data_IF_627881502457
#
_entry.id   IF_627881502457
#
_cell.length_a   1.000
_cell.length_b   1.000
_cell.length_c   1.000
_cell.angle_alpha   90.00
_cell.angle_beta   90.00
_cell.angle_gamma   90.00
#
_symmetry.space_group_name_H-M   'P 1'
#
loop_
_entity.id
_entity.type
_entity.pdbx_description
1 polymer ?
#
# COMPACT_ATOMS: atom_id res chain seq x y z
N UNK A 1 -12.38 -15.28 -31.99
CA UNK A 1 -12.43 -14.55 -31.07
C UNK A 1 -11.51 -13.87 -30.56
N UNK A 2 -10.46 -12.99 -31.13
CA UNK A 2 -9.67 -12.45 -30.22
C UNK A 2 -10.02 -11.27 -29.98
N UNK A 3 -9.97 -11.60 -28.18
CA UNK A 3 -10.04 -10.58 -27.33
C UNK A 3 -9.17 -9.59 -27.15
N UNK A 4 -9.12 -8.51 -27.59
CA UNK A 4 -7.92 -7.09 -27.82
C UNK A 4 -7.41 -6.85 -26.23
N UNK A 5 -6.46 -7.11 -26.21
CA UNK A 5 -5.41 -6.50 -24.74
C UNK A 5 -5.63 -5.10 -24.64
N UNK A 6 -6.55 -4.43 -24.55
CA UNK A 6 -6.79 -2.81 -24.29
C UNK A 6 -5.43 -2.48 -24.14
N UNK A 7 -4.87 -1.47 -25.29
CA UNK A 7 -3.71 -0.95 -24.88
C UNK A 7 -3.30 -0.44 -23.68
N UNK A 8 -2.50 -0.74 -22.86
CA UNK A 8 -1.86 -0.38 -21.33
C UNK A 8 -1.91 1.25 -21.54
N UNK A 9 -2.24 2.08 -21.31
CA UNK A 9 -1.49 3.37 -21.30
C UNK A 9 -0.10 3.52 -21.08
N UNK A 10 0.84 3.90 -22.16
CA UNK A 10 1.88 4.17 -21.90
C UNK A 10 2.24 4.85 -20.53
N UNK A 11 1.78 6.38 -20.56
CA UNK A 11 1.84 7.43 -19.72
C UNK A 11 1.42 6.59 -18.05
N UNK A 12 0.52 5.36 -18.05
CA UNK A 12 0.29 4.93 -16.53
C UNK A 12 1.72 3.94 -16.41
N UNK A 13 1.98 3.29 -17.46
CA UNK A 13 3.48 2.39 -17.06
C UNK A 13 4.48 3.32 -16.84
N UNK A 14 4.34 4.50 -17.01
CA UNK A 14 5.79 5.57 -17.19
C UNK A 14 5.60 6.33 -15.93
N UNK A 15 4.56 6.36 -15.65
CA UNK A 15 4.12 6.75 -14.35
C UNK A 15 4.72 5.79 -12.74
N UNK A 16 4.84 4.52 -13.46
CA UNK A 16 4.78 3.57 -12.52
C UNK A 16 6.27 3.15 -12.62
N UNK A 17 6.85 2.92 -13.61
CA UNK A 17 8.18 2.58 -13.64
C UNK A 17 9.28 4.22 -12.55
N UNK A 18 8.47 5.15 -13.18
CA UNK A 18 9.25 6.14 -12.00
C UNK A 18 8.79 6.32 -10.99
N UNK A 19 7.55 5.50 -10.01
CA UNK A 19 7.28 5.95 -8.81
C UNK A 19 8.12 4.60 -8.64
N UNK A 20 8.71 3.09 -9.08
CA UNK A 20 9.62 2.63 -8.83
C UNK A 20 10.71 2.94 -8.61
N UNK A 21 11.55 3.86 -9.43
CA UNK A 21 12.66 4.60 -9.79
C UNK A 21 13.10 5.63 -8.38
N UNK A 22 11.78 5.98 -7.56
CA UNK A 22 11.83 7.12 -6.84
C UNK A 22 12.51 6.31 -5.21
N UNK A 23 11.85 4.74 -5.34
CA UNK A 23 12.53 4.06 -4.26
C UNK A 23 14.23 4.24 -3.73
N UNK A 24 14.02 5.10 -2.62
CA UNK A 24 15.50 5.01 -2.43
C UNK A 24 16.31 3.69 -2.22
N UNK A 25 17.27 3.81 -3.33
CA UNK A 25 18.28 2.34 -2.86
C UNK A 25 19.34 3.12 -1.80
N UNK A 26 18.88 3.69 -0.92
CA UNK A 26 19.85 3.98 0.19
C UNK A 26 20.63 3.21 1.01
N UNK A 27 21.76 2.85 -0.28
CA UNK A 27 23.14 2.43 0.24
C UNK A 27 23.99 3.50 1.21
N UNK A 28 23.70 2.95 2.54
CA UNK A 28 24.48 3.70 3.80
C UNK A 28 24.73 2.65 5.30
N UNK A 29 25.76 2.25 5.46
CA UNK A 29 27.46 2.35 6.40
C UNK A 29 27.02 3.29 7.52
N UNK A 30 26.78 1.86 8.01
CA UNK A 30 26.91 1.59 9.19
C UNK A 30 27.31 -0.14 9.07
N UNK A 31 27.87 -0.58 9.92
CA UNK A 31 28.11 -2.14 9.71
C UNK A 31 27.31 -2.77 10.69
N UNK A 32 25.81 -2.69 9.88
CA UNK A 32 24.71 -3.50 10.82
C UNK A 32 25.16 -4.95 10.89
N UNK A 33 26.30 -6.01 11.49
CA UNK A 33 26.67 -7.10 11.42
C UNK A 33 25.62 -8.01 11.60
N UNK A 34 25.70 -9.39 11.37
CA UNK A 34 24.69 -10.48 11.89
C UNK A 34 23.43 -10.50 11.48
N UNK A 35 22.48 -10.63 12.66
CA UNK A 35 21.03 -10.85 13.07
C UNK A 35 20.53 -9.41 12.40
N UNK A 36 20.75 -8.39 13.07
CA UNK A 36 20.17 -7.03 12.36
C UNK A 36 20.55 -6.86 10.98
N UNK A 37 21.33 -7.07 10.66
CA UNK A 37 21.33 -6.40 9.02
C UNK A 37 20.18 -7.75 7.92
N UNK A 38 19.90 -9.12 8.34
CA UNK A 38 19.06 -9.71 7.83
C UNK A 38 17.88 -9.12 7.70
N UNK A 39 17.63 -8.83 9.26
CA UNK A 39 16.30 -8.32 9.63
C UNK A 39 15.91 -7.12 8.87
N UNK A 40 16.99 -5.86 8.36
CA UNK A 40 17.24 -4.69 8.05
C UNK A 40 16.55 -5.32 6.71
N UNK A 41 17.20 -6.39 5.51
CA UNK A 41 17.46 -6.53 4.37
C UNK A 41 15.46 -7.18 4.19
N UNK A 42 15.29 -8.14 5.32
CA UNK A 42 14.44 -8.61 4.77
C UNK A 42 13.01 -7.43 5.02
N UNK A 43 13.13 -6.70 5.89
CA UNK A 43 12.33 -5.31 6.11
C UNK A 43 12.43 -4.36 4.46
N UNK A 44 13.71 -4.25 3.86
CA UNK A 44 13.68 -4.01 2.80
C UNK A 44 12.52 -4.45 1.52
N UNK A 45 12.95 -6.08 1.28
CA UNK A 45 12.42 -6.84 1.14
C UNK A 45 10.21 -6.54 1.60
N UNK A 46 10.26 -6.75 2.17
CA UNK A 46 9.09 -6.47 2.80
C UNK A 46 8.29 -5.44 2.29
N UNK A 47 8.63 -4.42 2.56
CA UNK A 47 8.53 -2.47 2.05
C UNK A 47 8.38 -2.72 0.54
N UNK A 48 8.66 -3.16 -0.04
CA UNK A 48 8.46 -3.47 -2.07
C UNK A 48 7.47 -4.59 -2.48
N UNK A 49 7.92 -5.51 -1.50
CA UNK A 49 6.80 -6.57 -1.79
C UNK A 49 5.16 -6.40 -1.75
N UNK A 50 4.93 -5.65 -1.11
CA UNK A 50 3.56 -5.22 -0.48
C UNK A 50 3.02 -4.48 -1.82
N UNK A 51 3.97 -3.11 -1.94
CA UNK A 51 3.35 -2.36 -3.54
C UNK A 51 3.14 -3.21 -4.38
N UNK A 52 3.82 -3.92 -4.97
CA UNK A 52 4.15 -5.12 -5.89
C UNK A 52 2.81 -5.82 -5.57
N UNK A 53 3.00 -6.63 -4.33
CA UNK A 53 1.75 -7.21 -4.29
C UNK A 53 0.19 -6.73 -4.58
N UNK A 54 0.05 -5.15 -4.06
CA UNK A 54 -1.02 -4.71 -4.47
C UNK A 54 -1.16 -4.74 -5.48
N UNK A 55 -0.34 -4.11 -6.40
CA UNK A 55 -0.08 -4.07 -8.37
C UNK A 55 -0.31 -5.28 -8.80
N UNK A 56 0.19 -6.10 -8.62
CA UNK A 56 -0.68 -7.65 -9.09
C UNK A 56 -2.07 -7.73 -8.91
N UNK A 57 -2.62 -7.86 -7.92
CA UNK A 57 -3.64 -8.05 -7.23
C UNK A 57 -4.79 -6.73 -8.71
N UNK A 58 -4.06 -5.97 -8.49
CA UNK A 58 -4.70 -4.64 -9.86
C UNK A 58 -4.53 -5.44 -10.71
N UNK A 59 -3.72 -5.37 -11.05
CA UNK A 59 -3.26 -6.02 -12.97
C UNK A 59 -4.28 -7.57 -12.96
N UNK A 60 -4.26 -8.46 -12.06
CA UNK A 60 -4.54 -9.90 -12.05
C UNK A 60 -6.54 -9.58 -12.65
N UNK A 61 -7.21 -8.25 -11.49
CA UNK A 61 -7.94 -8.40 -11.62
C UNK A 61 -8.57 -7.60 -12.48
N UNK A 62 -8.11 -6.76 -13.28
CA UNK A 62 -7.75 -5.62 -14.66
C UNK A 62 -8.80 -4.34 -13.57
N UNK A 63 -8.21 -3.93 -12.58
CA UNK A 63 -9.24 -2.82 -11.68
C UNK A 63 -8.47 -1.67 -11.92
N UNK A 64 -8.72 -1.07 -13.07
CA UNK A 64 -8.11 0.00 -13.52
C UNK A 64 -8.57 1.43 -12.61
N UNK A 65 -9.81 1.46 -12.02
CA UNK A 65 -9.80 2.33 -11.09
C UNK A 65 -9.18 2.38 -9.83
N UNK A 66 -8.97 1.20 -9.41
CA UNK A 66 -8.08 0.47 -8.32
C UNK A 66 -6.52 1.37 -8.92
N UNK A 67 -6.39 0.70 -10.09
CA UNK A 67 -4.64 0.92 -10.54
C UNK A 67 -4.55 2.72 -10.30
N UNK A 68 -5.35 3.40 -10.57
CA UNK A 68 -5.25 5.03 -10.56
C UNK A 68 -5.80 5.38 -8.77
N UNK A 69 -6.41 4.66 -8.13
CA UNK A 69 -6.62 5.27 -7.05
C UNK A 69 -5.22 4.72 -5.80
N UNK A 70 -4.64 3.84 -6.37
CA UNK A 70 -3.61 3.56 -5.79
C UNK A 70 -2.59 4.14 -6.12
N UNK A 71 -1.98 4.69 -7.29
CA UNK A 71 -0.88 5.55 -8.17
C UNK A 71 -1.30 6.71 -7.10
N UNK A 72 -2.20 7.16 -6.99
CA UNK A 72 -2.79 8.76 -6.21
C UNK A 72 -2.27 8.46 -4.68
N UNK A 73 -2.49 7.16 -3.91
CA UNK A 73 -2.27 7.41 -3.11
C UNK A 73 -0.82 7.46 -2.53
N UNK A 74 -0.18 6.61 -3.94
CA UNK A 74 1.36 6.25 -3.59
C UNK A 74 2.41 7.71 -3.89
N UNK A 75 1.80 8.85 -4.73
CA UNK A 75 2.66 9.55 -5.10
C UNK A 75 2.22 10.72 -3.88
N UNK A 76 0.96 10.82 -3.46
CA UNK A 76 0.82 11.41 -2.26
C UNK A 76 1.34 11.30 -1.18
N UNK A 77 1.43 9.84 -0.79
CA UNK A 77 2.57 9.22 0.30
C UNK A 77 3.68 9.65 0.15
N UNK A 78 4.49 9.55 -0.80
CA UNK A 78 5.89 9.85 -1.52
C UNK A 78 6.45 11.34 -1.18
N UNK A 79 5.24 12.16 -2.03
CA UNK A 79 5.39 13.14 -1.82
C UNK A 79 5.81 14.13 -0.40
N UNK A 80 4.29 13.52 0.09
CA UNK A 80 4.31 14.65 1.88
C UNK A 80 5.10 13.50 2.52
N UNK A 81 6.25 12.52 2.81
CA UNK A 81 6.85 12.39 3.19
C UNK A 81 7.91 12.20 3.26
N UNK A 82 8.71 12.64 1.94
CA UNK A 82 9.43 13.63 0.87
C UNK A 82 9.57 14.82 1.59
N UNK A 83 8.73 15.52 1.63
CA UNK A 83 8.39 16.99 2.03
C UNK A 83 8.75 17.28 3.47
N UNK A 84 8.22 16.12 4.63
CA UNK A 84 8.18 16.27 6.01
C UNK A 84 9.81 15.75 6.19
N UNK A 85 10.72 14.88 5.34
CA UNK A 85 11.69 14.68 5.38
C UNK A 85 13.00 15.88 5.56
N UNK A 86 12.58 16.45 4.30
CA UNK A 86 14.14 17.71 4.27
C UNK A 86 13.20 18.70 5.23
N UNK A 87 11.62 18.66 5.39
CA UNK A 87 12.03 20.15 6.32
C UNK A 87 12.25 19.72 7.97
N UNK A 88 11.94 18.81 8.96
CA UNK A 88 12.36 18.35 10.27
C UNK A 88 13.34 18.08 10.20
N UNK A 89 14.21 17.79 9.42
CA UNK A 89 15.63 17.43 9.56
C UNK A 89 16.20 16.42 10.54
N UNK A 90 15.14 15.38 10.81
CA UNK A 90 15.73 14.84 12.58
C UNK A 90 16.69 13.91 11.91
N UNK A 91 17.93 13.62 13.47
CA UNK A 91 19.03 13.15 12.83
C UNK A 91 18.47 11.27 13.41
N UNK A 92 19.29 10.85 12.10
CA UNK A 92 18.86 8.96 12.78
C UNK A 92 19.31 8.58 14.35
N UNK A 93 18.71 7.60 14.34
CA UNK A 93 19.54 6.77 15.87
C UNK A 93 20.92 6.56 15.58
N UNK A 94 21.45 5.69 14.27
CA UNK A 94 22.49 5.50 13.95
C UNK A 94 23.53 6.71 13.68
N UNK A 95 23.19 7.99 13.34
CA UNK A 95 23.85 9.08 13.50
C UNK A 95 24.36 9.12 11.61
N UNK A 96 24.17 8.63 11.03
CA UNK A 96 24.25 8.72 9.48
C UNK A 96 23.55 9.15 8.57
N UNK A 97 22.61 10.20 8.98
CA UNK A 97 22.22 11.18 8.21
C UNK A 97 20.88 11.97 9.31
N UNK A 98 20.68 13.32 8.69
CA UNK A 98 19.45 13.85 9.24
C UNK A 98 18.58 13.90 8.24
N UNK A 99 17.58 12.89 7.76
CA UNK A 99 16.67 12.79 7.06
C UNK A 99 15.68 11.69 7.85
N UNK A 100 15.51 11.20 8.92
CA UNK A 100 15.20 10.19 9.82
C UNK A 100 13.51 10.73 9.68
N UNK A 101 13.01 11.39 10.08
CA UNK A 101 11.86 11.51 9.86
C UNK A 101 11.19 11.85 8.60
N UNK A 102 9.65 11.29 8.32
CA UNK A 102 9.26 9.92 8.67
C UNK A 102 10.00 8.96 8.00
N UNK A 103 9.64 7.86 8.38
CA UNK A 103 10.62 6.42 7.68
C UNK A 103 9.40 6.30 6.50
N UNK A 104 9.72 6.27 5.24
CA UNK A 104 9.64 5.97 4.06
C UNK A 104 8.66 4.41 3.80
N UNK A 105 9.78 3.18 4.20
CA UNK A 105 9.65 1.55 3.99
C UNK A 105 8.46 1.81 4.91
N UNK A 106 8.11 2.35 6.26
CA UNK A 106 7.03 2.28 7.16
C UNK A 106 5.78 2.92 6.25
N UNK A 107 6.18 3.96 5.25
CA UNK A 107 5.09 4.52 4.90
C UNK A 107 4.25 4.17 3.76
N UNK A 108 5.35 3.76 2.92
CA UNK A 108 4.86 2.85 1.66
C UNK A 108 4.21 1.59 1.82
N UNK A 109 4.96 0.80 2.90
CA UNK A 109 4.44 -0.45 3.50
C UNK A 109 2.67 -0.22 3.69
N UNK A 110 2.82 0.63 4.55
CA UNK A 110 1.23 0.76 5.41
C UNK A 110 0.10 1.53 4.41
N UNK A 111 0.77 2.24 3.07
CA UNK A 111 0.10 2.69 2.07
C UNK A 111 -0.49 1.40 1.60
N UNK A 112 0.14 0.67 1.12
CA UNK A 112 -0.27 -0.51 -0.01
C UNK A 112 -0.84 -1.44 1.02
N UNK A 113 -1.00 -1.76 2.35
CA UNK A 113 -1.79 -2.86 3.50
C UNK A 113 -3.26 -1.95 3.47
N UNK A 114 -2.86 -0.70 3.69
CA UNK A 114 -4.08 0.33 3.67
C UNK A 114 -4.84 0.08 2.54
N UNK A 115 -3.91 0.13 1.40
CA UNK A 115 -4.94 0.17 -0.16
C UNK A 115 -5.74 -1.18 -0.26
N UNK A 116 -4.56 -2.28 -0.03
CA UNK A 116 -5.44 -3.76 -0.52
C UNK A 116 -6.38 -3.79 0.72
N UNK A 117 -6.53 -3.38 1.38
CA UNK A 117 -7.58 -3.67 3.03
C UNK A 117 -8.51 -3.11 2.75
N UNK A 118 -8.72 -1.65 1.84
CA UNK A 118 -9.69 -0.57 1.48
C UNK A 118 -10.25 -1.17 0.50
N UNK A 119 -9.31 -1.44 -0.69
CA UNK A 119 -9.86 -1.90 -1.86
C UNK A 119 -10.51 -3.11 -1.90
N UNK A 120 -10.15 -4.39 -1.47
CA UNK A 120 -9.95 -5.85 -1.57
C UNK A 120 -10.53 -6.78 -0.09
N UNK A 121 -10.74 -5.95 1.04
CA UNK A 121 -11.41 -6.31 2.16
C UNK A 121 -9.69 -6.81 3.11
N UNK A 122 -10.80 -7.32 4.54
CA UNK A 122 -9.58 -7.53 5.31
C UNK A 122 -9.31 -8.62 5.59
N UNK A 123 -9.90 -9.79 4.62
CA UNK A 123 -9.27 -11.14 4.26
C UNK A 123 -7.58 -10.84 3.70
N UNK A 124 -7.58 -9.93 3.09
CA UNK A 124 -6.39 -9.71 2.28
C UNK A 124 -5.44 -8.67 2.92
N UNK A 125 -6.07 -7.66 3.71
CA UNK A 125 -5.59 -6.55 4.43
C UNK A 125 -5.23 -7.12 5.81
N UNK A 126 -5.40 -8.16 6.49
CA UNK A 126 -4.77 -8.03 7.70
C UNK A 126 -3.77 -8.72 7.50
N UNK A 127 -3.41 -9.50 6.51
CA UNK A 127 -1.86 -10.36 5.98
C UNK A 127 -1.06 -9.52 5.59
N UNK A 128 -1.11 -7.98 4.94
CA UNK A 128 -0.33 -6.63 5.22
C UNK A 128 -0.01 -6.21 5.68
N UNK A 129 -1.28 -5.86 6.60
CA UNK A 129 -0.69 -5.45 7.71
C UNK A 129 0.34 -5.89 9.10
N UNK A 130 0.20 -7.08 9.25
CA UNK A 130 1.39 -7.90 9.68
C UNK A 130 2.73 -7.54 8.84
N UNK A 131 2.48 -7.98 7.83
CA UNK A 131 3.77 -7.01 7.21
C UNK A 131 4.25 -5.97 7.45
N UNK A 132 3.22 -4.86 6.74
CA UNK A 132 3.60 -3.58 7.00
C UNK A 132 4.30 -2.94 8.30
N UNK A 133 3.71 -3.77 9.85
CA UNK A 133 4.24 -3.86 10.86
C UNK A 133 5.39 -4.35 11.48
N UNK A 134 5.97 -5.39 10.83
CA UNK A 134 7.37 -6.28 10.89
C UNK A 134 8.16 -4.95 10.09
N UNK A 135 7.73 -4.93 8.58
CA UNK A 135 8.54 -3.27 7.89
C UNK A 135 8.87 -2.35 8.87
N UNK A 136 7.62 -1.70 9.81
CA UNK A 136 8.32 -0.78 10.86
C UNK A 136 9.45 -0.89 12.03
N UNK A 137 8.73 -2.53 12.13
CA UNK A 137 9.66 -2.98 13.22
C UNK A 137 10.79 -2.96 13.10
N UNK A 138 11.04 -3.78 11.94
CA UNK A 138 12.47 -3.59 11.33
C UNK A 138 13.68 -2.57 11.34
N UNK A 139 12.91 -1.52 11.17
CA UNK A 139 13.35 0.04 10.94
C UNK A 139 13.78 0.54 12.32
N UNK A 140 13.21 0.24 13.47
CA UNK A 140 13.45 0.42 14.59
C UNK A 140 14.62 -0.63 15.15
N UNK A 141 14.25 -1.85 14.68
CA UNK A 141 15.67 -3.23 15.36
C UNK A 141 16.60 -2.47 14.89
N UNK A 142 16.90 -2.31 13.29
CA UNK A 142 18.14 -1.75 12.39
C UNK A 142 18.67 -0.21 12.80
N UNK A 143 17.96 -0.20 13.92
CA UNK A 143 18.78 1.56 14.75
C UNK A 143 18.39 2.60 13.00
N UNK A 144 17.47 2.41 11.89
CA UNK A 144 17.34 3.58 11.54
C UNK A 144 16.56 4.56 11.50
N UNK A 145 15.85 4.25 12.16
CA UNK A 145 14.30 5.11 12.57
C UNK A 145 13.71 4.95 14.14
N UNK A 146 13.33 5.82 14.98
CA UNK A 146 13.00 5.33 15.83
C UNK A 146 10.92 5.59 15.90
N UNK A 147 10.74 5.20 16.84
CA UNK A 147 9.38 5.09 17.30
C UNK A 147 8.14 5.79 16.23
N UNK A 148 8.54 7.00 16.71
CA UNK A 148 7.72 8.16 16.22
C UNK A 148 7.80 8.35 14.45
N UNK A 149 8.92 7.97 14.00
CA UNK A 149 9.37 8.20 12.62
C UNK A 149 8.64 7.14 12.07
N UNK A 150 8.53 6.19 12.34
CA UNK A 150 7.82 4.99 11.98
C UNK A 150 6.02 4.90 12.09
N UNK A 151 5.19 5.54 13.30
CA UNK A 151 4.40 6.14 13.57
C UNK A 151 3.94 7.02 12.85
N UNK A 152 4.35 8.05 12.46
CA UNK A 152 4.32 9.45 11.71
C UNK A 152 3.94 8.32 10.20
N UNK A 153 5.21 7.97 9.77
CA UNK A 153 5.18 6.89 8.49
C UNK A 153 3.82 6.22 7.73
N UNK A 154 3.56 5.66 9.25
CA UNK A 154 2.21 4.48 9.03
C UNK A 154 1.40 5.37 9.23
N UNK A 155 1.05 6.23 9.62
CA UNK A 155 -0.15 7.47 9.42
C UNK A 155 -0.45 8.10 8.64
N UNK A 156 0.75 8.44 7.64
CA UNK A 156 0.53 9.35 6.38
C UNK A 156 0.14 7.76 5.51
N UNK A 157 1.16 7.01 5.21
CA UNK A 157 0.80 6.03 4.06
C UNK A 157 -0.33 5.39 4.53
N UNK A 158 -1.39 4.78 5.30
CA UNK A 158 -2.42 4.17 5.36
C UNK A 158 -3.77 5.51 5.18
N UNK A 159 -3.20 6.76 5.91
CA UNK A 159 -4.57 8.19 5.57
C UNK A 159 -4.46 8.23 4.24
N UNK A 160 -3.12 8.71 3.52
CA UNK A 160 -3.39 8.62 1.57
C UNK A 160 -4.06 8.08 1.05
N UNK A 161 -3.39 6.28 1.92
CA UNK A 161 -4.63 5.50 0.99
C UNK A 161 -6.41 5.40 1.10
N UNK A 162 -6.37 5.52 2.63
CA UNK A 162 -7.97 5.91 3.01
C UNK A 162 -8.80 7.10 1.77
N UNK A 163 -8.02 7.81 1.75
CA UNK A 163 -8.53 9.24 1.22
C UNK A 163 -8.98 8.86 -0.42
N UNK A 164 -7.97 7.92 -0.57
CA UNK A 164 -7.63 7.86 -2.74
C UNK A 164 -8.29 6.85 -2.70
N UNK A 165 -8.41 5.95 -1.80
CA UNK A 165 -9.11 4.40 -2.50
C UNK A 165 -10.37 4.06 -1.79
N UNK A 166 -11.11 3.60 -2.71
CA UNK A 166 -12.98 3.67 -2.52
C UNK A 166 -13.05 1.36 -2.45
N UNK A 167 -13.66 1.00 -1.90
CA UNK A 167 -13.92 -0.44 -1.98
C UNK A 167 -14.03 -0.62 -3.57
N UNK A 168 -13.28 -2.10 -4.18
CA UNK A 168 -13.76 -2.60 -4.98
C UNK A 168 -15.49 -2.70 -5.12
N UNK A 169 -15.80 -2.79 -6.15
CA UNK A 169 -17.49 -3.23 -6.08
C UNK A 169 -17.48 -4.21 -6.78
N UNK A 170 -17.53 -5.32 -6.46
CA UNK A 170 -17.81 -6.69 -6.61
C UNK A 170 -19.40 -6.64 -7.26
N UNK A 171 -19.59 -6.33 -8.41
CA UNK A 171 -20.66 -6.40 -9.29
C UNK A 171 -21.76 -7.49 -8.51
N UNK A 172 -21.49 -7.98 -7.38
CA UNK A 172 -22.74 -8.74 -6.74
C UNK A 172 -23.73 -7.86 -5.94
N UNK A 173 -24.57 -7.82 -7.03
CA UNK A 173 -25.99 -7.14 -6.83
C UNK A 173 -27.16 -8.42 -6.16
N UNK A 174 -27.16 -8.24 -4.96
CA UNK A 174 -28.06 -9.06 -4.15
C UNK A 174 -29.43 -8.05 -4.19
N UNK A 175 -30.06 -8.22 -4.81
CA UNK A 175 -31.71 -7.57 -5.01
C UNK A 175 -32.82 -8.58 -4.19
N UNK A 176 -33.09 -7.76 -3.14
CA UNK A 176 -34.12 -8.26 -2.20
C UNK A 176 -35.57 -7.66 -2.51
N UNK A 177 -36.41 -8.53 -3.16
CA UNK A 177 -38.24 -7.58 -4.08
C UNK A 177 -38.80 -8.72 -3.40
N UNK A 178 -40.00 -8.21 -2.40
CA UNK A 178 -40.63 -8.39 -1.57
C UNK A 178 -41.89 -8.63 -3.19
N UNK A 179 -42.32 -10.10 -3.06
CA UNK A 179 -43.12 -10.61 -3.87
C UNK A 179 -44.43 -11.18 -3.39
N UNK A 180 -45.60 -10.31 -3.88
CA UNK A 180 -46.84 -10.19 -3.07
C UNK A 180 -48.19 -10.55 -4.64
N UNK A 181 -48.49 -11.96 -4.74
CA UNK A 181 -49.22 -12.46 -5.35
C UNK A 181 -50.87 -13.41 -5.16
N UNK A 182 -51.35 -13.40 -6.22
CA UNK A 182 -52.67 -14.13 -5.00
C UNK A 182 -52.50 -14.88 -4.24
N UNK A 183 -52.98 -14.85 -2.69
CA UNK A 183 -52.17 -15.26 -1.74
C UNK A 183 -50.57 -15.71 -0.98
N UNK A 184 -49.90 -15.34 -2.06
CA UNK A 184 -48.86 -15.34 -1.58
C UNK A 184 -47.52 -14.42 -1.10
N UNK A 185 -47.16 -14.61 -0.27
CA UNK A 185 -46.31 -13.79 0.33
C UNK A 185 -45.03 -13.96 0.51
N UNK A 186 -44.22 -13.29 -0.26
CA UNK A 186 -42.64 -14.57 -0.52
C UNK A 186 -41.51 -13.25 -0.61
N UNK A 187 -39.91 -13.04 0.00
CA UNK A 187 -38.58 -12.66 -1.10
C UNK A 187 -38.14 -13.31 -1.73
N UNK A 188 -38.05 -12.44 -2.65
CA UNK A 188 -37.17 -13.11 -4.19
C UNK A 188 -35.89 -12.36 -3.79
N UNK A 189 -34.90 -13.11 -3.83
CA UNK A 189 -33.50 -12.92 -3.61
C UNK A 189 -32.69 -13.87 -4.98
N UNK A 190 -32.36 -12.22 -5.68
CA UNK A 190 -31.39 -12.53 -6.81
C UNK A 190 -30.27 -11.94 -6.55
N UNK A 191 -29.03 -13.27 -7.34
CA UNK A 191 -27.98 -12.73 -7.21
C UNK A 191 -26.86 -12.81 -8.64
N UNK A 192 -26.42 -11.79 -8.64
CA UNK A 192 -26.00 -12.22 -9.80
C UNK A 192 -24.44 -11.82 -9.64
N UNK A 193 -23.52 -13.07 -10.14
CA UNK A 193 -22.25 -13.00 -10.05
C UNK A 193 -21.37 -12.80 -10.88
#
# INVERSE_FOLDING_TARGET
>A
MCCGIKEMDKRLLILFTLFIGLLPLSAQQIEVTGARKAVRTSGDIGAIALPVAGLAAVLIQQDWQGLKQGALAAVTTAGITYALKYSVRKERPDHSDHHSFPSMHTATSFAAAAFIQRRYGWQWGLPAYIVSTYVGWSRIYGKKHDGWDVLAGAAIGAGCSYIFTRPFARKHQLSLQPVAGDGYYGLYASMRF
#
